data_IF_015567690060
#
_entry.id   IF_015567690060
#
_cell.length_a   1.000
_cell.length_b   1.000
_cell.length_c   1.000
_cell.angle_alpha   90.00
_cell.angle_beta   90.00
_cell.angle_gamma   90.00
#
_symmetry.space_group_name_H-M   'P 1'
#
loop_
_entity.id
_entity.type
_entity.pdbx_description
1 polymer ?
#
# COMPACT_ATOMS: atom_id res chain seq x y z
N UNK A 1 -14.79 10.94 18.06
CA UNK A 1 -15.69 9.58 17.52
C UNK A 1 -15.18 8.35 18.40
N UNK A 2 -16.57 8.01 18.62
CA UNK A 2 -16.71 6.56 19.34
C UNK A 2 -15.77 5.45 18.85
N UNK A 3 -15.02 4.87 19.64
CA UNK A 3 -14.06 3.89 18.91
C UNK A 3 -14.86 3.00 17.90
N UNK A 4 -16.20 2.79 18.20
CA UNK A 4 -16.90 1.37 17.27
C UNK A 4 -17.04 2.15 15.92
N UNK A 5 -17.29 3.29 15.63
CA UNK A 5 -17.51 4.29 14.65
C UNK A 5 -16.53 3.92 13.69
N UNK A 6 -15.11 4.08 14.42
CA UNK A 6 -13.89 4.45 14.09
C UNK A 6 -13.71 3.08 12.83
N UNK A 7 -13.81 1.84 13.90
CA UNK A 7 -13.60 0.45 13.08
C UNK A 7 -14.70 0.38 12.40
N UNK A 8 -15.72 0.77 12.46
CA UNK A 8 -16.85 0.03 11.42
C UNK A 8 -16.32 0.95 10.30
N UNK A 9 -15.99 2.15 10.10
CA UNK A 9 -15.65 2.84 9.06
C UNK A 9 -14.17 2.82 8.36
N UNK A 10 -13.45 2.02 8.96
CA UNK A 10 -11.87 1.09 8.88
C UNK A 10 -11.93 -0.15 7.65
N UNK A 11 -13.25 -0.65 8.38
CA UNK A 11 -13.77 -2.01 7.97
C UNK A 11 -14.61 -1.79 6.21
N UNK A 12 -15.51 -0.21 6.34
CA UNK A 12 -16.17 -0.24 5.42
C UNK A 12 -15.15 0.54 4.00
N UNK A 13 -13.91 1.17 4.39
CA UNK A 13 -13.03 1.79 3.83
C UNK A 13 -12.25 0.26 3.24
N UNK A 14 -11.78 -0.59 4.11
CA UNK A 14 -11.40 -1.81 3.46
C UNK A 14 -11.80 -2.52 2.79
N UNK A 15 -13.29 -2.50 2.44
CA UNK A 15 -14.20 -3.17 1.70
C UNK A 15 -14.32 -2.31 0.26
N UNK A 16 -14.16 -1.15 0.49
CA UNK A 16 -13.71 -0.19 -0.45
C UNK A 16 -12.38 -0.31 -1.42
N UNK A 17 -11.44 -0.54 -0.71
CA UNK A 17 -9.98 -0.84 -1.25
C UNK A 17 -10.20 -2.21 -1.82
N UNK A 18 -10.90 -3.28 -0.98
CA UNK A 18 -10.63 -4.66 -1.68
C UNK A 18 -11.79 -4.81 -3.20
N UNK A 19 -12.60 -4.16 -3.12
CA UNK A 19 -13.87 -3.68 -4.26
C UNK A 19 -12.39 -3.51 -5.25
N UNK A 20 -11.91 -2.36 -5.51
CA UNK A 20 -11.25 -1.60 -6.55
C UNK A 20 -9.61 -2.58 -6.29
N UNK A 21 -9.52 -3.09 -5.76
CA UNK A 21 -8.18 -3.61 -6.34
C UNK A 21 -8.42 -5.03 -6.52
N UNK A 22 -9.94 -5.53 -6.39
CA UNK A 22 -10.51 -6.79 -6.97
C UNK A 22 -10.69 -6.71 -8.67
N UNK A 23 -11.60 -5.37 -8.76
CA UNK A 23 -12.10 -5.21 -9.82
C UNK A 23 -10.50 -4.71 -10.86
N UNK A 24 -9.67 -4.15 -10.81
CA UNK A 24 -8.47 -4.43 -11.42
C UNK A 24 -7.61 -5.59 -11.89
N UNK A 25 -7.83 -6.72 -10.91
CA UNK A 25 -7.31 -7.55 -11.04
C UNK A 25 -8.14 -8.70 -11.41
N UNK A 26 -9.55 -8.34 -11.60
CA UNK A 26 -10.44 -8.86 -12.99
C UNK A 26 -10.48 -9.15 -13.58
N UNK A 27 -10.26 -7.41 -14.57
CA UNK A 27 -9.71 -6.76 -15.67
C UNK A 27 -8.52 -7.64 -16.25
N UNK A 28 -7.92 -7.44 -15.49
CA UNK A 28 -6.51 -8.00 -16.04
C UNK A 28 -6.24 -9.21 -16.49
N UNK A 29 -6.78 -10.39 -15.16
CA UNK A 29 -7.14 -11.85 -15.44
C UNK A 29 -8.35 -12.51 -16.87
N UNK A 30 -9.45 -11.46 -16.95
CA UNK A 30 -10.00 -11.69 -17.87
C UNK A 30 -9.92 -11.68 -19.51
N UNK A 31 -8.68 -9.82 -19.35
CA UNK A 31 -7.81 -10.31 -20.54
C UNK A 31 -6.63 -10.85 -20.83
N UNK A 32 -6.89 -11.70 -20.14
CA UNK A 32 -5.17 -12.47 -19.66
C UNK A 32 -5.65 -14.04 -20.46
N UNK A 33 -6.96 -14.23 -20.15
CA UNK A 33 -7.51 -15.57 -20.85
C UNK A 33 -8.17 -15.64 -22.45
N UNK A 34 -7.69 -16.23 -22.89
CA UNK A 34 -8.51 -16.15 -24.68
C UNK A 34 -9.94 -17.04 -24.35
N UNK A 35 -11.17 -17.01 -25.22
CA UNK A 35 -12.30 -16.91 -24.67
C UNK A 35 -12.45 -18.72 -25.60
N UNK A 36 -13.56 -19.22 -25.11
CA UNK A 36 -14.07 -20.79 -25.17
C UNK A 36 -14.73 -20.79 -26.55
N UNK A 37 -15.25 -19.58 -27.05
CA UNK A 37 -16.08 -19.34 -27.94
C UNK A 37 -15.57 -18.00 -28.73
N UNK A 38 -14.08 -18.08 -29.40
CA UNK A 38 -13.56 -16.80 -29.95
C UNK A 38 -13.75 -17.54 -31.54
N UNK A 39 -14.71 -16.97 -32.30
CA UNK A 39 -14.95 -16.93 -33.80
C UNK A 39 -14.33 -16.27 -34.31
N UNK A 40 -12.80 -16.33 -35.32
CA UNK A 40 -11.88 -15.94 -36.01
C UNK A 40 -12.15 -14.87 -36.34
N UNK A 41 -12.19 -13.77 -35.75
CA UNK A 41 -11.83 -12.07 -36.17
C UNK A 41 -12.34 -11.27 -34.45
N UNK A 42 -12.73 -12.15 -33.14
CA UNK A 42 -13.21 -10.67 -32.76
C UNK A 42 -11.89 -11.16 -31.87
N UNK A 43 -11.93 -9.48 -30.79
CA UNK A 43 -10.60 -9.61 -30.21
C UNK A 43 -11.38 -10.12 -28.72
N UNK A 44 -10.71 -10.64 -28.03
CA UNK A 44 -10.63 -11.65 -26.83
C UNK A 44 -11.43 -10.65 -25.57
N UNK A 45 -12.29 -10.68 -25.59
CA UNK A 45 -13.62 -10.13 -24.59
C UNK A 45 -14.33 -10.71 -23.80
N UNK A 46 -13.84 -11.33 -23.00
CA UNK A 46 -14.63 -11.96 -21.64
C UNK A 46 -15.09 -10.48 -20.85
N UNK A 47 -14.79 -9.51 -21.14
CA UNK A 47 -15.11 -8.49 -20.30
C UNK A 47 -16.32 -7.86 -21.45
N UNK A 48 -17.58 -8.41 -21.23
CA UNK A 48 -18.54 -8.01 -21.67
C UNK A 48 -19.53 -6.89 -21.09
N UNK A 49 -19.43 -5.59 -21.71
CA UNK A 49 -20.01 -3.92 -21.19
C UNK A 49 -21.37 -5.12 -21.13
N UNK A 50 -21.84 -4.83 -19.67
CA UNK A 50 -23.08 -5.09 -19.21
C UNK A 50 -24.41 -3.80 -19.38
N UNK A 51 -23.82 -2.75 -18.80
CA UNK A 51 -25.12 -1.24 -18.76
C UNK A 51 -23.72 -0.05 -19.13
N UNK A 52 -23.72 0.45 -20.80
CA UNK A 52 -22.61 1.03 -20.73
C UNK A 52 -21.68 0.77 -20.92
N UNK A 53 -20.74 1.85 -21.78
CA UNK A 53 -19.27 2.16 -22.00
C UNK A 53 -18.50 0.99 -20.39
N UNK A 54 -19.03 1.85 -19.80
CA UNK A 54 -18.49 1.83 -18.41
C UNK A 54 -18.57 0.88 -17.04
N UNK A 55 -19.29 0.32 -17.26
CA UNK A 55 -19.75 -0.67 -16.52
C UNK A 55 -19.50 -2.51 -17.18
N UNK A 56 -18.35 -2.87 -17.06
CA UNK A 56 -17.75 -4.04 -17.30
C UNK A 56 -17.63 -5.18 -15.98
N UNK A 57 -17.89 -6.29 -16.63
CA UNK A 57 -18.08 -7.61 -16.27
C UNK A 57 -17.22 -7.38 -14.97
N UNK A 58 -15.82 -7.08 -14.99
CA UNK A 58 -14.91 -7.31 -13.66
C UNK A 58 -15.19 -6.06 -12.89
N UNK A 59 -15.50 -5.24 -13.25
CA UNK A 59 -16.50 -4.16 -11.91
C UNK A 59 -17.78 -4.58 -11.27
N UNK A 60 -18.32 -5.62 -11.56
CA UNK A 60 -19.38 -6.25 -11.27
C UNK A 60 -19.19 -7.53 -9.75
N UNK A 61 -17.57 -8.22 -10.44
CA UNK A 61 -17.37 -9.17 -9.77
C UNK A 61 -16.25 -8.89 -8.95
N UNK A 62 -15.64 -7.60 -9.05
CA UNK A 62 -14.54 -6.46 -8.04
C UNK A 62 -15.75 -6.02 -6.88
N UNK A 63 -17.38 -5.77 -7.37
CA UNK A 63 -18.15 -5.09 -5.95
C UNK A 63 -18.53 -6.31 -5.40
N UNK A 64 -19.16 -7.67 -5.73
CA UNK A 64 -19.16 -8.24 -5.50
C UNK A 64 -18.65 -9.20 -4.40
N UNK A 65 -16.80 -9.59 -4.87
CA UNK A 65 -16.30 -9.78 -4.16
C UNK A 65 -15.58 -8.49 -2.80
N UNK A 66 -16.02 -7.03 -3.07
CA UNK A 66 -15.83 -6.32 -1.81
C UNK A 66 -16.24 -6.36 -1.13
N UNK A 67 -17.53 -6.60 -1.32
CA UNK A 67 -19.20 -6.83 -0.39
C UNK A 67 -19.46 -7.99 -0.03
N UNK A 68 -18.84 -8.70 -0.67
CA UNK A 68 -18.00 -10.50 0.04
C UNK A 68 -16.98 -10.12 1.22
N UNK A 69 -16.06 -9.69 0.80
CA UNK A 69 -15.09 -9.71 1.82
C UNK A 69 -15.36 -8.55 2.87
N UNK A 70 -15.89 -7.61 2.68
CA UNK A 70 -16.43 -6.51 4.24
C UNK A 70 -17.66 -7.30 4.91
N UNK A 71 -18.21 -7.78 4.41
CA UNK A 71 -19.35 -8.94 5.16
C UNK A 71 -18.63 -10.35 5.62
N UNK A 72 -18.00 -11.08 5.36
CA UNK A 72 -17.03 -11.72 5.82
C UNK A 72 -15.84 -11.42 7.26
N UNK A 73 -15.28 -9.93 6.83
CA UNK A 73 -14.48 -9.13 7.63
C UNK A 73 -15.18 -9.02 8.84
N UNK A 74 -16.53 -8.62 8.79
CA UNK A 74 -17.10 -7.97 10.02
C UNK A 74 -18.13 -9.38 10.76
N UNK A 75 -18.08 -10.10 10.06
CA UNK A 75 -18.75 -11.36 10.96
C UNK A 75 -17.45 -12.11 11.85
N UNK A 76 -16.21 -11.89 11.37
CA UNK A 76 -15.95 -12.99 12.67
C UNK A 76 -14.73 -11.84 13.47
N UNK A 77 -15.68 -12.20 14.87
CA UNK A 77 -15.35 -11.52 15.57
C UNK A 77 -14.07 -11.31 16.84
N UNK A 78 -13.42 -11.94 15.58
CA UNK A 78 -11.81 -12.16 16.51
C UNK A 78 -11.14 -10.99 15.98
N UNK A 79 -11.47 -10.88 14.20
CA UNK A 79 -10.82 -9.60 13.73
C UNK A 79 -11.41 -8.56 13.98
N UNK A 80 -12.87 -8.55 14.48
CA UNK A 80 -13.44 -7.04 14.62
C UNK A 80 -13.24 -6.73 16.26
N UNK A 81 -12.46 -7.52 17.01
CA UNK A 81 -12.24 -7.46 18.19
C UNK A 81 -10.52 -7.03 18.37
N UNK A 82 -9.82 -7.57 17.61
CA UNK A 82 -8.64 -7.17 17.26
C UNK A 82 -8.59 -5.71 16.78
N UNK A 83 -8.97 -5.06 16.01
CA UNK A 83 -9.34 -4.24 15.49
C UNK A 83 -9.64 -2.77 16.63
N UNK A 84 -10.69 -2.80 17.38
CA UNK A 84 -11.16 -2.15 18.53
C UNK A 84 -9.89 -2.50 19.67
N UNK A 85 -9.18 -3.19 20.31
CA UNK A 85 -7.97 -3.25 20.72
C UNK A 85 -6.93 -2.43 20.13
N UNK A 86 -6.19 -2.56 19.08
CA UNK A 86 -5.30 -1.89 18.26
C UNK A 86 -5.89 -0.29 18.40
N UNK A 87 -7.39 0.27 17.95
CA UNK A 87 -7.65 1.84 17.88
C UNK A 87 -7.86 2.26 19.45
N UNK A 88 -7.75 1.37 20.34
CA UNK A 88 -7.45 1.59 21.73
C UNK A 88 -6.12 2.03 22.09
N UNK A 89 -5.27 1.19 21.33
CA UNK A 89 -3.77 1.52 21.85
C UNK A 89 -2.92 2.86 21.23
N UNK A 90 -3.75 2.98 19.81
CA UNK A 90 -3.11 3.81 19.04
C UNK A 90 -3.78 5.22 19.50
N UNK A 91 -4.88 5.51 20.47
CA UNK A 91 -5.31 6.70 20.62
C UNK A 91 -4.30 6.39 21.94
N UNK A 92 -3.37 5.85 22.61
CA UNK A 92 -2.19 6.09 24.11
C UNK A 92 -1.16 6.61 23.17
N UNK A 93 -0.66 6.68 22.07
CA UNK A 93 0.27 6.85 21.52
C UNK A 93 0.13 8.47 20.87
N UNK A 94 1.08 9.12 21.79
CA UNK A 94 1.30 10.42 21.11
C UNK A 94 1.67 10.97 19.99
N UNK A 95 1.04 11.62 18.73
CA UNK A 95 1.73 11.50 17.57
C UNK A 95 2.07 12.59 17.83
N UNK A 96 3.34 13.01 16.82
CA UNK A 96 4.72 14.12 17.38
C UNK A 96 3.74 15.34 16.78
N UNK A 97 3.38 16.51 17.00
CA UNK A 97 3.18 17.39 16.10
C UNK A 97 4.68 17.91 15.06
N UNK A 98 3.77 18.83 14.05
CA UNK A 98 4.37 18.97 12.80
C UNK A 98 5.89 19.50 12.88
N UNK A 99 6.11 20.15 13.66
CA UNK A 99 7.32 21.21 14.34
C UNK A 99 8.35 20.29 15.13
N UNK A 100 7.56 19.26 15.94
CA UNK A 100 8.59 18.31 16.39
C UNK A 100 8.85 17.10 15.09
N UNK A 101 8.34 16.87 14.53
CA UNK A 101 8.93 16.01 13.37
C UNK A 101 9.92 16.83 12.63
N UNK A 102 10.06 18.21 12.02
CA UNK A 102 11.13 18.86 11.61
C UNK A 102 11.69 19.22 12.91
N UNK A 103 11.88 19.10 13.71
CA UNK A 103 12.78 18.98 14.57
C UNK A 103 13.53 17.68 14.64
N UNK A 104 13.16 16.76 14.63
CA UNK A 104 13.77 15.53 14.72
C UNK A 104 14.77 15.43 13.48
N UNK A 105 14.25 15.69 12.17
CA UNK A 105 14.68 15.29 10.36
C UNK A 105 15.87 16.41 10.59
N UNK A 106 15.48 17.12 11.66
CA UNK A 106 16.68 18.36 10.82
C UNK A 106 18.01 17.47 11.75
N UNK A 107 17.94 17.22 13.29
CA UNK A 107 18.85 16.66 13.65
C UNK A 107 19.50 15.38 13.10
N UNK A 108 18.61 14.21 12.42
CA UNK A 108 19.35 13.55 11.78
C UNK A 108 20.03 13.91 10.37
N UNK A 109 18.86 15.02 9.84
CA UNK A 109 19.97 15.90 8.67
C UNK A 109 21.39 16.15 9.49
N UNK A 110 21.96 16.83 10.10
CA UNK A 110 22.63 17.43 10.76
C UNK A 110 23.94 16.08 11.10
N UNK A 111 23.31 14.96 11.96
CA UNK A 111 24.03 13.75 12.19
C UNK A 111 24.97 12.77 11.25
N UNK A 112 23.84 12.73 9.97
CA UNK A 112 24.12 12.32 8.59
C UNK A 112 25.36 13.00 7.39
N UNK A 113 25.24 14.17 7.83
CA UNK A 113 26.31 15.16 7.18
C UNK A 113 27.48 15.08 8.06
N UNK A 114 27.77 15.41 9.19
CA UNK A 114 28.78 15.11 10.20
C UNK A 114 29.53 13.52 10.14
N UNK A 115 28.43 12.63 10.22
CA UNK A 115 28.74 11.29 9.59
C UNK A 115 29.60 11.08 7.94
N UNK A 116 28.94 11.51 7.30
CA UNK A 116 29.55 11.82 5.98
C UNK A 116 30.77 12.79 6.02
N UNK A 117 31.09 13.48 6.63
CA UNK A 117 32.59 14.43 6.44
C UNK A 117 33.71 14.06 7.07
N UNK A 118 33.16 13.03 8.00
CA UNK A 118 34.19 11.97 8.82
C UNK A 118 34.38 11.12 7.90
N UNK A 119 33.20 10.33 7.34
CA UNK A 119 34.04 9.12 6.16
C UNK A 119 34.64 9.79 4.82
N UNK A 120 34.04 10.57 4.36
CA UNK A 120 35.07 11.55 3.47
C UNK A 120 36.52 11.78 4.02
N UNK A 121 37.06 12.22 5.08
CA UNK A 121 38.17 12.52 5.75
C UNK A 121 39.05 11.20 5.61
N UNK A 122 38.24 10.43 6.45
CA UNK A 122 39.15 8.75 6.24
C UNK A 122 39.29 8.34 4.68
N UNK A 123 38.26 8.42 3.73
CA UNK A 123 38.60 8.49 2.26
C UNK A 123 39.61 8.73 2.00
N UNK A 124 39.74 9.91 2.03
CA UNK A 124 40.96 10.65 1.66
C UNK A 124 42.07 10.53 1.91
N UNK A 125 42.34 10.10 3.55
CA UNK A 125 43.56 9.66 4.14
C UNK A 125 44.14 8.38 3.73
N UNK A 126 43.01 7.48 3.45
CA UNK A 126 43.58 6.16 2.90
C UNK A 126 43.90 6.25 1.39
N UNK A 127 43.49 7.66 0.75
CA UNK A 127 43.49 7.51 -0.86
C UNK A 127 45.00 7.80 -1.09
N UNK A 128 45.54 9.20 -0.18
CA UNK A 128 46.93 9.43 0.19
C UNK A 128 48.00 8.39 0.77
N UNK A 129 47.17 7.62 1.79
CA UNK A 129 48.26 6.15 1.98
C UNK A 129 48.53 5.32 0.96
N UNK A 130 47.68 5.13 0.39
CA UNK A 130 48.06 3.65 -0.83
C UNK A 130 48.50 4.62 -2.17
N UNK A 131 48.19 5.86 -2.38
CA UNK A 131 49.04 6.38 -3.38
C UNK A 131 50.24 6.60 -2.61
N UNK A 132 51.06 6.46 -1.99
CA UNK A 132 52.33 6.73 -0.86
C UNK A 132 52.59 4.97 -1.53
N UNK A 133 51.76 3.95 -0.66
CA UNK A 133 52.32 2.82 -0.74
C UNK A 133 52.80 2.28 -2.47
N UNK A 134 51.78 2.72 -3.27
CA UNK A 134 51.87 2.51 -4.78
C UNK A 134 53.17 3.07 -5.66
N UNK A 135 53.85 3.99 -5.32
CA UNK A 135 54.65 5.00 -5.68
C UNK A 135 56.17 4.48 -5.51
N UNK A 136 56.28 3.79 -3.86
CA UNK A 136 57.54 3.02 -3.66
C UNK A 136 57.71 1.76 -4.42
#
# INVERSE_FOLDING_TARGET
>A
MSQERMVNMAFVAIALVLWFVSANLFGTLLDALPPLNASSGDRWQWDAYIIGREFRLSNLLGVAFGVAGGILLWRNSWLFGQAHEIAGELRKVSWPSWPEVRLSTVVVMITTVLVACVLWAYDTVFAFVSRFVYKI
#
